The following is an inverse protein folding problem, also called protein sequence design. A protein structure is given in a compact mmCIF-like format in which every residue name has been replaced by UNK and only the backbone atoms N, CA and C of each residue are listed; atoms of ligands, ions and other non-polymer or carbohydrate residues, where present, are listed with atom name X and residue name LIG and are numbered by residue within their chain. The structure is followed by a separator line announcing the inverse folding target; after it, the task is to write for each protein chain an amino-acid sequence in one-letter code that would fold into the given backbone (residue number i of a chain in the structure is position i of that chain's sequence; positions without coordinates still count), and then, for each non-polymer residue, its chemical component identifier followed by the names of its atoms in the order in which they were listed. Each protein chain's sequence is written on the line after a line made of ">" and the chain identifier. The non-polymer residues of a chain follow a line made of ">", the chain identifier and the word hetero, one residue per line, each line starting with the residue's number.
data_IF_790822037190
#
_entry.id   IF_790822037190
#
_cell.length_a   1.000
_cell.length_b   1.000
_cell.length_c   1.000
_cell.angle_alpha   90.00
_cell.angle_beta   90.00
_cell.angle_gamma   90.00
#
_symmetry.space_group_name_H-M   'P 1'
#
loop_
_entity.id
_entity.type
_entity.pdbx_description
1 polymer ?
#
# COMPACT_ATOMS: atom_id res chain seq x y z
N UNK A 1 11.78 -2.13 14.22
CA UNK A 1 10.87 -1.71 12.70
C UNK A 1 11.18 -1.80 11.54
N UNK A 2 11.03 -2.42 10.41
CA UNK A 2 11.78 -2.68 9.03
C UNK A 2 11.30 -1.21 8.71
N UNK A 3 12.64 -0.58 8.17
CA UNK A 3 12.37 0.82 7.28
C UNK A 3 11.90 0.03 5.75
N UNK A 4 11.44 1.44 4.91
CA UNK A 4 11.06 1.50 4.00
C UNK A 4 11.26 0.40 2.94
N UNK A 5 13.12 1.03 3.11
CA UNK A 5 14.10 0.58 2.21
C UNK A 5 14.13 -1.35 2.10
N UNK A 6 14.34 -1.59 3.45
CA UNK A 6 14.15 -2.76 3.94
C UNK A 6 13.11 -3.45 3.44
N UNK A 7 11.90 -3.40 3.87
CA UNK A 7 10.58 -3.61 3.06
C UNK A 7 10.27 -3.77 1.95
N UNK A 8 11.12 -2.91 1.07
CA UNK A 8 10.82 -3.10 -0.26
C UNK A 8 11.74 -4.36 -0.52
N UNK A 9 13.13 -4.48 -0.10
CA UNK A 9 13.78 -5.63 -0.68
C UNK A 9 13.61 -6.71 -0.22
N UNK A 10 12.77 -7.31 0.95
CA UNK A 10 12.16 -8.12 1.43
C UNK A 10 11.21 -8.88 0.30
N UNK A 11 10.38 -7.65 -0.05
CA UNK A 11 9.16 -8.03 -0.99
C UNK A 11 9.74 -8.57 -2.41
N UNK A 12 11.12 -7.86 -2.98
CA UNK A 12 11.53 -8.34 -3.98
C UNK A 12 12.07 -9.36 -4.04
N UNK A 13 12.73 -9.66 -2.83
CA UNK A 13 13.45 -11.08 -2.49
C UNK A 13 12.45 -12.43 -2.76
N UNK A 14 11.27 -11.96 -1.54
CA UNK A 14 10.10 -12.92 -1.99
C UNK A 14 9.74 -13.47 -3.16
N UNK A 15 9.58 -12.41 -4.18
CA UNK A 15 9.51 -12.50 -5.58
C UNK A 15 10.28 -13.53 -6.14
N UNK A 16 11.77 -13.95 -5.65
CA UNK A 16 12.73 -13.96 -6.11
C UNK A 16 13.27 -12.92 -7.65
N UNK A 17 12.56 -11.50 -7.46
CA UNK A 17 13.51 -10.51 -8.24
C UNK A 17 15.03 -10.26 -8.23
N UNK A 18 15.76 -10.39 -9.36
CA UNK A 18 16.95 -9.30 -9.59
C UNK A 18 16.34 -7.94 -9.72
N UNK A 19 17.03 -7.15 -8.86
CA UNK A 19 17.15 -5.38 -9.69
C UNK A 19 16.73 -4.94 -11.26
N UNK A 20 17.61 -5.86 -12.08
CA UNK A 20 17.53 -5.64 -13.04
C UNK A 20 16.02 -6.61 -13.63
N UNK A 21 16.06 -7.61 -13.33
CA UNK A 21 14.04 -7.97 -13.50
C UNK A 21 13.24 -7.01 -12.77
N UNK A 22 13.05 -6.32 -12.22
CA UNK A 22 12.69 -5.31 -11.48
C UNK A 22 12.42 -3.57 -12.45
N UNK A 23 13.80 -3.35 -13.23
CA UNK A 23 14.22 -2.66 -13.99
C UNK A 23 13.40 -3.15 -15.34
N UNK A 24 13.02 -4.12 -16.35
CA UNK A 24 12.42 -4.81 -16.82
C UNK A 24 11.51 -4.40 -16.67
N UNK A 25 10.47 -4.89 -15.83
CA UNK A 25 9.12 -4.93 -15.90
C UNK A 25 8.23 -3.16 -14.99
N UNK A 26 9.09 -2.74 -14.95
CA UNK A 26 8.90 -1.17 -14.49
C UNK A 26 9.21 -0.05 -14.62
N UNK A 27 10.91 -0.15 -15.03
CA UNK A 27 11.70 0.86 -16.12
C UNK A 27 12.41 1.78 -14.88
N UNK A 28 12.19 0.93 -13.44
CA UNK A 28 12.91 1.51 -12.41
C UNK A 28 14.00 1.11 -12.22
N UNK A 29 15.23 2.05 -12.21
CA UNK A 29 17.03 1.56 -12.49
C UNK A 29 16.98 0.52 -11.43
N UNK A 30 18.37 -0.37 -11.65
CA UNK A 30 18.49 -1.10 -10.29
C UNK A 30 19.52 0.05 -9.35
N UNK A 31 20.02 1.37 -9.66
CA UNK A 31 20.67 2.48 -9.04
C UNK A 31 19.51 3.04 -8.07
N UNK A 32 18.53 3.36 -8.57
CA UNK A 32 17.84 3.62 -8.01
C UNK A 32 16.70 2.95 -6.51
N UNK A 33 16.48 1.51 -7.49
CA UNK A 33 15.83 0.74 -6.39
C UNK A 33 16.99 0.26 -5.32
N UNK A 34 17.93 0.23 -5.63
CA UNK A 34 19.19 -0.22 -4.80
C UNK A 34 19.36 1.12 -3.93
N UNK A 35 19.58 2.02 -4.39
CA UNK A 35 19.66 3.05 -3.08
C UNK A 35 18.33 3.28 -2.49
N UNK A 36 17.03 2.96 -2.73
CA UNK A 36 15.59 3.34 -1.80
C UNK A 36 15.78 2.10 -1.08
N UNK A 37 16.08 0.89 -1.61
CA UNK A 37 16.40 -0.46 -0.91
C UNK A 37 17.25 -0.40 0.53
N UNK A 38 18.21 0.61 0.14
CA UNK A 38 19.30 0.68 1.38
C UNK A 38 19.22 1.58 2.23
N UNK A 39 18.19 2.53 1.60
CA UNK A 39 18.02 3.78 2.85
C UNK A 39 18.91 5.09 2.86
N UNK A 40 19.66 4.32 1.76
CA UNK A 40 20.50 5.61 1.12
C UNK A 40 20.08 7.19 0.56
N UNK A 41 18.66 7.03 -0.48
CA UNK A 41 18.51 7.74 -1.17
C UNK A 41 17.30 7.30 -1.34
N UNK A 42 15.76 7.86 -1.37
CA UNK A 42 15.04 7.88 -1.74
C UNK A 42 13.77 8.84 -2.93
N UNK A 43 14.00 8.11 -3.81
CA UNK A 43 13.24 9.70 -5.08
C UNK A 43 12.12 8.49 -5.96
N UNK A 44 11.48 7.80 -5.04
CA UNK A 44 10.48 6.73 -5.74
C UNK A 44 9.40 7.50 -5.23
N UNK A 45 8.29 8.04 -7.11
CA UNK A 45 7.38 9.04 -6.66
C UNK A 45 6.04 7.69 -6.30
N UNK A 46 5.22 7.92 -6.25
CA UNK A 46 3.67 7.61 -6.20
C UNK A 46 3.75 6.25 -7.43
N UNK A 47 3.66 7.15 -8.65
CA UNK A 47 3.56 5.67 -9.68
C UNK A 47 4.96 5.28 -10.24
N UNK A 48 6.05 5.32 -9.44
CA UNK A 48 7.24 4.13 -8.80
C UNK A 48 6.70 3.06 -7.78
N UNK A 49 6.02 3.46 -6.53
CA UNK A 49 5.59 2.59 -5.73
C UNK A 49 4.58 2.04 -6.58
N UNK A 50 3.58 2.91 -7.08
CA UNK A 50 1.99 1.61 -8.06
C UNK A 50 2.52 0.65 -8.56
N UNK A 51 3.76 0.72 -9.53
CA UNK A 51 4.16 -0.43 -10.48
C UNK A 51 5.08 -1.19 -9.55
N UNK A 52 5.72 -0.74 -8.21
CA UNK A 52 6.25 -1.89 -7.28
C UNK A 52 5.36 -2.42 -6.64
N UNK A 53 4.10 -1.74 -6.08
CA UNK A 53 2.93 -2.51 -5.43
C UNK A 53 2.15 -3.59 -6.29
N UNK A 54 2.03 -3.35 -7.58
CA UNK A 54 1.87 -4.42 -8.53
C UNK A 54 2.28 -5.76 -9.10
N UNK A 55 3.95 -5.23 -8.86
CA UNK A 55 4.68 -6.23 -9.05
C UNK A 55 5.06 -7.29 -7.96
N UNK A 56 4.61 -6.68 -6.94
CA UNK A 56 5.27 -7.44 -5.93
C UNK A 56 4.04 -8.03 -4.93
N UNK A 57 2.82 -7.86 -5.57
CA UNK A 57 1.76 -8.08 -4.93
C UNK A 57 1.11 -7.89 -3.91
N UNK A 58 1.55 -6.28 -3.24
CA UNK A 58 1.74 -5.71 -2.50
C UNK A 58 0.86 -4.29 -1.98
N UNK A 59 -0.57 -4.45 -0.70
CA UNK A 59 -1.25 -3.08 -0.81
C UNK A 59 -0.09 -1.34 -1.44
N UNK A 60 -0.79 -1.07 -2.07
CA UNK A 60 -0.30 0.66 -2.34
C UNK A 60 -0.42 1.24 -1.10
N UNK A 61 -1.21 1.47 -0.23
CA UNK A 61 -1.55 2.55 0.76
C UNK A 61 -0.61 2.45 1.72
N UNK A 62 0.00 1.00 1.93
CA UNK A 62 0.86 0.52 3.07
C UNK A 62 2.61 0.60 3.08
N UNK A 63 2.72 1.45 1.20
CA UNK A 63 3.75 1.43 0.76
C UNK A 63 4.19 3.29 1.16
N UNK A 64 3.08 3.80 0.42
CA UNK A 64 2.59 4.85 0.67
C UNK A 64 3.11 5.86 2.18
N UNK A 65 2.30 5.27 2.94
CA UNK A 65 2.91 5.33 4.06
C UNK A 65 4.58 5.29 4.77
N UNK A 66 4.55 4.24 4.23
CA UNK A 66 6.04 3.76 4.86
C UNK A 66 7.38 4.72 4.05
N UNK A 67 7.16 5.34 2.84
CA UNK A 67 7.45 6.43 1.84
C UNK A 67 7.97 7.32 2.42
N UNK A 68 6.52 7.63 3.36
CA UNK A 68 6.43 9.68 3.65
C UNK A 68 5.64 10.09 2.90
N UNK A 69 5.11 9.08 1.68
CA UNK A 69 4.31 9.99 0.77
C UNK A 69 2.75 10.41 1.14
N UNK A 70 2.22 9.34 2.07
CA UNK A 70 1.25 9.82 3.13
C UNK A 70 1.58 9.64 4.47
N UNK A 71 0.44 10.21 5.07
CA UNK A 71 0.49 10.23 6.71
C UNK A 71 -1.01 9.95 6.87
N UNK A 72 -1.56 9.95 8.33
CA UNK A 72 -2.42 9.01 8.37
C UNK A 72 -3.98 9.98 8.67
N UNK A 73 -3.53 11.64 8.31
CA UNK A 73 -4.67 12.19 7.66
C UNK A 73 -4.79 12.23 6.26
N UNK A 74 -3.65 12.09 5.58
CA UNK A 74 -4.52 11.88 4.27
C UNK A 74 -5.50 10.16 4.17
N UNK A 75 -5.40 9.55 4.95
CA UNK A 75 -6.33 8.18 5.13
C UNK A 75 -7.22 8.40 5.97
N UNK A 76 -7.44 9.54 7.02
CA UNK A 76 -8.30 9.49 7.55
C UNK A 76 -10.06 9.26 7.02
N UNK A 77 -10.19 10.12 5.84
CA UNK A 77 -11.42 9.94 5.87
C UNK A 77 -11.82 8.68 4.50
N UNK A 78 -10.84 7.89 4.67
CA UNK A 78 -10.93 6.41 3.91
C UNK A 78 -11.10 5.35 4.85
N UNK A 79 -10.33 5.64 6.20
CA UNK A 79 -10.53 4.77 7.39
C UNK A 79 -11.88 5.57 7.83
N UNK A 80 -13.20 4.92 7.04
CA UNK A 80 -14.43 4.41 7.62
C UNK A 80 -14.81 4.69 9.06
N UNK A 81 -15.36 5.44 9.42
CA UNK A 81 -15.68 6.02 11.05
C UNK A 81 -15.55 5.25 11.72
N UNK A 82 -15.99 3.81 11.19
CA UNK A 82 -16.12 2.44 12.19
C UNK A 82 -14.61 1.87 12.69
N UNK A 83 -14.16 2.14 13.40
CA UNK A 83 -13.14 1.01 13.82
C UNK A 83 -13.60 -0.07 14.08
N UNK A 84 -12.26 -1.12 13.91
CA UNK A 84 -12.02 -2.23 13.47
C UNK A 84 -13.05 -3.05 12.55
N UNK A 85 -13.04 -2.36 11.53
CA UNK A 85 -13.70 -3.13 10.26
C UNK A 85 -13.09 -4.11 9.57
N UNK A 86 -11.37 -4.26 9.93
CA UNK A 86 -10.92 -5.59 9.64
C UNK A 86 -11.04 -6.56 10.35
N UNK A 87 -11.82 -7.02 11.23
CA UNK A 87 -12.46 -7.75 11.83
C UNK A 87 -13.42 -8.25 11.91
N UNK A 88 -14.40 -7.94 10.79
CA UNK A 88 -15.28 -7.92 10.44
C UNK A 88 -15.23 -9.19 9.19
N UNK A 89 -16.09 -10.47 9.14
CA UNK A 89 -16.34 -11.28 8.49
C UNK A 89 -16.95 -10.37 7.23
N UNK A 90 -17.52 -11.66 5.97
CA UNK A 90 -18.26 -10.92 4.94
C UNK A 90 -19.84 -10.80 4.91
N UNK A 91 -20.29 -11.66 6.18
CA UNK A 91 -21.64 -11.84 6.19
C UNK A 91 -21.77 -10.44 7.73
N UNK A 92 -21.05 -10.26 8.66
CA UNK A 92 -21.15 -9.28 9.59
C UNK A 92 -21.31 -7.96 8.74
N UNK A 93 -20.10 -7.79 7.59
CA UNK A 93 -20.04 -6.52 6.31
C UNK A 93 -21.34 -6.20 6.02
N UNK A 94 -22.25 -7.28 5.34
CA UNK A 94 -23.10 -7.79 4.79
C UNK A 94 -24.39 -6.84 5.95
N UNK A 95 -24.21 -7.17 6.79
CA UNK A 95 -25.23 -6.74 7.99
C UNK A 95 -24.97 -5.24 7.82
N UNK A 96 -23.76 -4.65 8.66
CA UNK A 96 -23.28 -3.35 8.44
C UNK A 96 -23.95 -2.34 7.62
N UNK A 97 -23.73 -3.08 6.05
CA UNK A 97 -23.74 -2.24 5.18
C UNK A 97 -25.75 -2.35 4.88
N UNK A 98 -26.44 -2.76 5.27
CA UNK A 98 -27.71 -2.93 5.51
C UNK A 98 -28.27 -1.79 6.47
N UNK A 99 -27.50 -1.90 7.50
CA UNK A 99 -28.10 -0.87 8.45
C UNK A 99 -27.54 0.70 8.20
N UNK A 100 -26.95 0.99 6.68
CA UNK A 100 -26.42 1.97 6.45
C UNK A 100 -27.05 2.33 5.53
N UNK A 101 -27.44 1.55 4.02
CA UNK A 101 -28.93 1.23 3.40
C UNK A 101 -30.18 2.00 3.93
N UNK A 102 -30.44 1.20 5.37
CA UNK A 102 -31.27 1.49 5.62
C UNK A 102 -32.01 3.28 6.47
N UNK A 103 -30.46 3.51 6.66
CA UNK A 103 -30.52 4.91 7.38
C UNK A 103 -30.83 5.86 6.76
N UNK A 104 -29.64 5.71 5.40
CA UNK A 104 -29.77 6.50 3.76
C UNK A 104 -31.39 6.77 3.33
N UNK A 105 -31.87 5.12 3.49
CA UNK A 105 -33.45 5.53 2.64
C UNK A 105 -34.39 6.33 4.01
N UNK A 106 -33.91 6.50 5.02
CA UNK A 106 -34.96 6.91 6.09
C UNK A 106 -35.03 8.74 6.04
N UNK A 107 -33.71 9.06 5.70
CA UNK A 107 -33.24 10.44 5.29
C UNK A 107 -33.66 11.01 3.91
N UNK A 108 -34.33 10.40 2.91
CA UNK A 108 -34.47 10.93 1.93
C UNK A 108 -36.30 10.84 2.04
#
# INVERSE_FOLDING_TARGET
>A
MQNFGEHLRLLRNRKGFSLNKVFEKTGITDSRLSKAENGSWNNLKIDDLKKLAKLYDSPIVPLCLMAELFDENDIEQYRSTFKNVNLLDDEEKKHIQSEIDFIIRRKR
#
